data_IF_878520974121
#
_entry.id   IF_878520974121
#
_cell.length_a   1.000
_cell.length_b   1.000
_cell.length_c   1.000
_cell.angle_alpha   90.00
_cell.angle_beta   90.00
_cell.angle_gamma   90.00
#
_symmetry.space_group_name_H-M   'P 1'
#
loop_
_entity.id
_entity.type
_entity.pdbx_description
1 polymer ?
#
# COMPACT_ATOMS: atom_id res chain seq x y z
N UNK A 1 8.70 9.17 -8.48
CA UNK A 1 7.59 10.04 -8.55
C UNK A 1 6.43 8.99 -9.49
N UNK A 2 6.71 8.83 -10.64
CA UNK A 2 5.86 8.63 -11.43
C UNK A 2 5.21 7.16 -10.65
N UNK A 3 5.58 6.41 -10.97
CA UNK A 3 5.49 5.02 -10.20
C UNK A 3 4.53 5.33 -8.88
N UNK A 4 5.22 6.19 -7.74
CA UNK A 4 4.14 6.09 -6.33
C UNK A 4 2.81 6.84 -6.72
N UNK A 5 2.53 7.75 -7.95
CA UNK A 5 1.24 8.01 -8.76
C UNK A 5 0.99 7.17 -9.09
N UNK A 6 0.80 6.46 -9.89
CA UNK A 6 1.08 5.18 -10.27
C UNK A 6 0.02 4.33 -9.59
N UNK A 7 0.83 3.69 -8.99
CA UNK A 7 0.00 2.70 -7.47
C UNK A 7 -0.93 3.34 -6.98
N UNK A 8 -0.82 4.56 -6.43
CA UNK A 8 -1.89 4.95 -5.40
C UNK A 8 -2.88 5.54 -6.62
N UNK A 9 -2.95 5.65 -8.26
CA UNK A 9 -4.61 5.67 -8.75
C UNK A 9 -4.84 4.01 -8.84
N UNK A 10 -4.22 3.14 -8.83
CA UNK A 10 -4.52 1.84 -8.55
C UNK A 10 -5.12 1.32 -7.50
N UNK A 11 -4.42 2.05 -6.26
CA UNK A 11 -5.11 1.81 -5.14
C UNK A 11 -6.68 2.90 -4.90
N UNK A 12 -6.61 3.50 -5.87
CA UNK A 12 -8.07 4.49 -5.67
C UNK A 12 -8.92 3.62 -6.39
N UNK A 13 -8.58 2.97 -7.24
CA UNK A 13 -9.77 2.17 -8.12
C UNK A 13 -9.74 0.84 -8.11
N UNK A 14 -8.69 0.44 -6.95
CA UNK A 14 -9.12 -0.61 -6.17
C UNK A 14 -10.02 -1.05 -4.97
N UNK A 15 -9.96 0.40 -4.36
CA UNK A 15 -11.20 1.06 -3.09
C UNK A 15 -12.16 1.31 -3.64
N UNK A 16 -12.68 1.97 -4.69
CA UNK A 16 -13.74 2.39 -5.59
C UNK A 16 -13.93 0.67 -6.32
N UNK A 17 -13.87 -0.51 -6.81
CA UNK A 17 -14.27 -1.73 -6.96
C UNK A 17 -14.18 -2.63 -5.55
N UNK A 18 -14.15 -2.17 -4.55
CA UNK A 18 -14.30 -2.36 -3.61
C UNK A 18 -13.63 -4.22 -3.30
N UNK A 19 -12.45 -4.01 -4.02
CA UNK A 19 -11.51 -5.31 -3.88
C UNK A 19 -10.64 -5.68 -2.87
N UNK A 20 -10.66 -7.06 -1.96
CA UNK A 20 -10.04 -7.20 -0.91
C UNK A 20 -8.86 -6.68 -0.75
N UNK A 21 -8.47 -6.59 0.69
CA UNK A 21 -7.77 -5.66 1.32
C UNK A 21 -6.17 -6.38 0.68
N UNK A 22 -5.67 -7.17 0.59
CA UNK A 22 -5.13 -7.91 -0.10
C UNK A 22 -4.05 -7.00 -0.92
N UNK A 23 -5.06 -6.67 -1.92
CA UNK A 23 -4.82 -6.30 -3.62
C UNK A 23 -4.77 -4.70 -2.89
N UNK A 24 -5.05 -4.01 -2.18
CA UNK A 24 -4.95 -2.52 -1.55
C UNK A 24 -3.75 -2.10 -0.78
N UNK A 25 -2.90 -3.47 -0.42
CA UNK A 25 -1.94 -3.77 0.84
C UNK A 25 -0.87 -3.56 -0.36
N UNK A 26 -0.65 -4.17 -1.77
CA UNK A 26 0.34 -4.57 -2.32
C UNK A 26 0.26 -2.84 -3.07
N UNK A 27 -0.84 -2.48 -3.72
CA UNK A 27 -0.91 -1.16 -4.47
C UNK A 27 -0.06 -0.22 -3.72
N UNK A 28 -0.27 0.17 -2.29
CA UNK A 28 0.57 0.91 -1.13
C UNK A 28 1.70 1.36 -0.71
N UNK A 29 2.23 -0.69 -0.91
CA UNK A 29 3.32 -0.97 -0.58
C UNK A 29 4.35 -0.54 -1.43
N UNK A 30 3.70 -0.53 -2.84
CA UNK A 30 4.18 0.16 -4.07
C UNK A 30 4.74 1.18 -4.32
N UNK A 31 3.23 2.12 -3.73
CA UNK A 31 3.94 3.39 -3.39
C UNK A 31 4.86 3.83 -2.81
N UNK A 32 4.66 3.39 -1.49
CA UNK A 32 5.84 3.75 -0.23
C UNK A 32 7.21 3.65 -0.46
N UNK A 33 7.28 1.93 -1.25
CA UNK A 33 8.69 1.84 -1.74
C UNK A 33 9.12 3.08 -2.53
N UNK A 34 8.00 3.39 -3.55
CA UNK A 34 8.62 4.26 -4.61
C UNK A 34 8.99 5.78 -4.03
N UNK A 35 8.61 6.07 -2.99
CA UNK A 35 8.60 7.56 -1.77
C UNK A 35 9.96 7.21 -1.11
N UNK A 36 9.94 5.84 -0.93
CA UNK A 36 11.09 5.68 0.24
C UNK A 36 12.41 5.48 -0.51
N UNK A 37 12.65 5.05 -2.11
CA UNK A 37 13.33 5.15 -2.66
C UNK A 37 14.24 6.53 -2.78
N UNK A 38 13.44 7.46 -3.17
CA UNK A 38 13.20 9.00 -3.42
C UNK A 38 13.79 9.70 -2.09
N UNK A 39 13.10 9.56 -0.35
CA UNK A 39 13.52 10.25 0.70
C UNK A 39 14.60 9.06 1.70
N UNK A 40 14.54 7.96 1.04
CA UNK A 40 15.99 7.65 1.87
C UNK A 40 15.60 7.04 2.89
N UNK A 41 14.73 6.34 3.18
CA UNK A 41 13.24 6.10 4.18
C UNK A 41 13.11 4.43 3.88
N UNK A 42 13.37 2.99 4.77
CA UNK A 42 12.74 2.20 3.98
C UNK A 42 11.92 1.88 5.14
N UNK A 43 10.56 2.27 5.18
CA UNK A 43 9.27 1.91 5.84
C UNK A 43 8.10 1.26 5.01
N UNK A 44 8.59 0.20 4.26
CA UNK A 44 7.56 -0.96 3.49
C UNK A 44 6.87 -1.76 4.78
N UNK A 45 7.33 -2.30 5.64
CA UNK A 45 6.98 -3.27 6.34
C UNK A 45 5.79 -2.90 7.23
N UNK A 46 6.51 -1.58 8.53
CA UNK A 46 5.30 -1.19 9.42
C UNK A 46 4.14 -0.69 8.90
N UNK A 47 4.16 -0.18 7.80
CA UNK A 47 3.12 0.12 7.15
C UNK A 47 1.71 -0.69 6.82
N UNK A 48 2.94 -2.07 5.93
CA UNK A 48 1.94 -3.42 6.11
C UNK A 48 1.41 -4.01 7.44
N UNK A 49 1.76 -3.83 8.23
CA UNK A 49 2.13 -4.33 9.58
C UNK A 49 0.87 -3.88 10.36
N UNK A 50 0.40 -2.07 9.96
CA UNK A 50 -0.35 -1.58 10.27
C UNK A 50 -1.98 -2.07 9.41
N UNK A 51 -1.71 -2.27 9.15
CA UNK A 51 -2.66 -2.38 7.87
C UNK A 51 -3.58 -3.81 7.76
N UNK A 52 -2.73 -4.75 8.25
CA UNK A 52 -2.88 -6.12 8.57
C UNK A 52 -3.28 -6.18 10.14
N UNK A 53 -2.79 -5.11 10.89
CA UNK A 53 -3.24 -5.51 12.08
C UNK A 53 -5.10 -4.41 12.60
N UNK A 54 -4.78 -3.60 11.78
CA UNK A 54 -6.19 -3.03 11.96
C UNK A 54 -7.47 -3.87 11.32
N UNK A 55 -6.92 -5.02 10.59
CA UNK A 55 -8.12 -6.18 9.65
C UNK A 55 -7.72 -7.13 10.47
N UNK A 56 -8.58 -7.43 11.53
CA UNK A 56 -8.36 -8.55 12.74
C UNK A 56 -8.54 -9.92 11.56
N UNK A 57 -6.89 -10.35 11.72
CA UNK A 57 -6.45 -11.80 11.39
C UNK A 57 -7.57 -12.63 12.19
N UNK A 58 -8.77 -13.03 11.59
CA UNK A 58 -9.39 -13.61 12.61
C UNK A 58 -9.63 -14.36 11.58
N UNK A 59 -8.70 -15.60 11.31
CA UNK A 59 -9.18 -16.75 11.38
C UNK A 59 -9.16 -17.25 9.48
#
# INVERSE_FOLDING_TARGET
MLRASESLSRFRAAVAGNQEPEFLALDLKESLQALGEITGETTPDEILDQIFSRFCIGK
#
